data_IF_508483054540
#
_entry.id   IF_508483054540
#
_cell.length_a   1.000
_cell.length_b   1.000
_cell.length_c   1.000
_cell.angle_alpha   90.00
_cell.angle_beta   90.00
_cell.angle_gamma   90.00
#
_symmetry.space_group_name_H-M   'P 1'
#
loop_
_entity.id
_entity.type
_entity.pdbx_description
1 polymer ?
#
# COMPACT_ATOMS: atom_id res chain seq x y z
N UNK A 1 -5.59 -7.62 4.21
CA UNK A 1 -5.83 -6.51 3.23
C UNK A 1 -7.06 -6.24 2.94
N UNK A 2 -7.53 -4.82 2.35
CA UNK A 2 -8.86 -5.15 2.02
C UNK A 2 -8.68 -3.45 1.17
N UNK A 3 -9.84 -3.94 -0.24
CA UNK A 3 -10.13 -2.90 -1.25
C UNK A 3 -11.80 -1.95 -1.32
N UNK A 4 -11.39 -1.10 -1.31
CA UNK A 4 -12.84 -0.54 -1.34
C UNK A 4 -12.95 0.14 -2.59
N UNK A 5 -14.17 0.83 -3.50
CA UNK A 5 -14.45 1.50 -4.65
C UNK A 5 -12.95 2.74 -4.69
N UNK A 6 -13.12 3.50 -3.41
CA UNK A 6 -12.21 4.20 -3.38
C UNK A 6 -11.14 4.43 -1.99
N UNK A 7 -10.79 3.42 -1.84
CA UNK A 7 -9.94 3.51 -0.88
C UNK A 7 -9.41 2.03 -0.52
N UNK A 8 -7.95 2.10 0.15
CA UNK A 8 -7.23 1.15 0.55
C UNK A 8 -7.15 0.47 1.63
N UNK A 9 -7.15 -0.57 2.30
CA UNK A 9 -6.77 -0.57 3.92
C UNK A 9 -6.34 -1.70 4.14
N UNK A 10 -4.96 -1.47 5.22
CA UNK A 10 -4.29 -2.49 5.40
C UNK A 10 -4.58 -2.70 7.05
N UNK A 11 -4.35 -3.82 7.39
CA UNK A 11 -4.02 -3.82 9.04
C UNK A 11 -3.44 -5.48 8.98
N UNK A 12 -2.57 -5.22 10.36
CA UNK A 12 -1.88 -6.45 10.83
C UNK A 12 -3.21 -7.36 11.81
N UNK A 13 -3.57 -8.17 11.80
CA UNK A 13 -4.40 -9.10 12.69
C UNK A 13 -3.24 -10.04 13.33
N UNK A 14 -3.95 -10.65 14.74
CA UNK A 14 -3.64 -11.42 15.50
C UNK A 14 -5.18 -12.17 15.76
N UNK A 15 -5.26 -13.29 15.88
CA UNK A 15 -6.21 -14.29 16.68
C UNK A 15 -6.09 -14.51 18.30
N UNK A 16 -6.89 -13.76 19.07
CA UNK A 16 -6.99 -13.74 20.35
C UNK A 16 -8.31 -14.44 20.62
N UNK A 17 -8.55 -15.58 22.00
CA UNK A 17 -9.51 -16.40 22.35
C UNK A 17 -10.44 -15.30 22.39
N UNK A 18 -10.89 -14.05 22.67
CA UNK A 18 -11.92 -12.86 22.76
C UNK A 18 -12.45 -12.60 21.34
N UNK A 19 -11.44 -13.30 19.81
CA UNK A 19 -11.74 -12.55 18.79
C UNK A 19 -10.56 -11.75 18.27
N UNK A 20 -10.31 -11.56 17.34
CA UNK A 20 -8.78 -10.67 16.78
C UNK A 20 -8.96 -9.45 17.06
N UNK A 21 -7.27 -9.15 16.88
CA UNK A 21 -7.02 -7.80 17.34
C UNK A 21 -6.09 -7.46 16.50
N UNK A 22 -6.20 -5.74 16.20
CA UNK A 22 -5.68 -5.52 14.85
C UNK A 22 -4.31 -4.93 15.69
N UNK A 23 -3.48 -5.03 15.49
CA UNK A 23 -2.18 -4.15 16.07
C UNK A 23 -1.72 -3.51 15.35
N UNK A 24 -1.49 -3.17 14.06
CA UNK A 24 -1.35 -1.98 13.35
C UNK A 24 -2.52 -1.86 12.19
N UNK A 25 -2.09 -0.80 11.84
CA UNK A 25 -3.01 -0.36 10.34
C UNK A 25 -3.02 0.88 9.52
N UNK A 26 -2.89 0.63 8.31
CA UNK A 26 -2.81 1.83 7.64
C UNK A 26 -4.49 2.28 6.52
N UNK A 27 -4.47 3.32 6.25
CA UNK A 27 -6.01 3.62 5.24
C UNK A 27 -4.90 4.71 4.40
N UNK A 28 -5.48 4.70 2.98
CA UNK A 28 -5.39 5.21 2.10
C UNK A 28 -5.36 6.76 2.10
N UNK A 29 -6.87 7.11 3.11
CA UNK A 29 -6.74 8.74 3.43
C UNK A 29 -5.51 9.22 4.41
N UNK A 30 -4.84 8.24 4.82
CA UNK A 30 -3.92 9.15 5.75
C UNK A 30 -2.48 9.78 4.73
N UNK A 31 -2.31 8.88 3.38
CA UNK A 31 -1.80 9.82 2.59
C UNK A 31 -1.61 10.93 2.42
N UNK A 32 -3.11 11.87 2.91
CA UNK A 32 -3.24 13.33 2.87
C UNK A 32 -2.62 13.83 3.77
N UNK A 33 -1.70 13.64 4.53
CA UNK A 33 -0.56 13.70 5.88
C UNK A 33 0.48 14.09 4.96
N UNK A 34 0.95 13.24 4.24
CA UNK A 34 2.01 13.61 3.32
C UNK A 34 1.72 14.71 1.58
N UNK A 35 0.42 15.12 2.06
CA UNK A 35 0.39 15.63 0.44
C UNK A 35 0.10 14.79 -0.58
N UNK A 36 -0.48 13.64 -0.60
CA UNK A 36 -1.44 13.53 -1.52
C UNK A 36 -2.66 13.70 -1.65
N UNK A 37 -2.80 14.44 -3.04
CA UNK A 37 -4.27 14.69 -3.20
C UNK A 37 -5.19 14.07 -4.69
N UNK A 38 -4.23 13.13 -5.16
CA UNK A 38 -5.12 12.46 -6.23
C UNK A 38 -5.86 11.40 -5.26
N UNK A 39 -6.47 10.10 -6.37
CA UNK A 39 -8.03 9.75 -6.22
C UNK A 39 -7.00 8.46 -5.24
N UNK A 40 -7.53 7.88 -4.28
CA UNK A 40 -6.81 7.14 -3.15
C UNK A 40 -7.20 5.62 -3.54
N UNK A 41 -7.84 5.27 -4.50
CA UNK A 41 -8.49 3.99 -5.13
C UNK A 41 -7.88 3.53 -6.14
N UNK A 42 -6.74 4.14 -6.79
CA UNK A 42 -5.64 3.73 -7.79
C UNK A 42 -4.34 2.61 -7.39
N UNK A 43 -3.90 2.26 -8.54
CA UNK A 43 -2.62 1.33 -7.68
C UNK A 43 -1.38 2.00 -7.05
N UNK A 44 -1.24 3.28 -7.53
CA UNK A 44 -0.57 4.40 -7.03
C UNK A 44 -0.48 4.53 -5.07
N UNK A 45 -1.71 5.26 -5.05
CA UNK A 45 -2.09 5.04 -3.55
C UNK A 45 -1.88 3.78 -2.58
N UNK A 46 -2.40 2.57 -3.42
CA UNK A 46 -2.36 1.26 -2.18
C UNK A 46 -0.89 1.02 -2.03
N UNK A 47 -0.01 1.08 -3.78
CA UNK A 47 1.44 1.09 -2.81
C UNK A 47 2.06 1.85 -1.75
N UNK A 48 1.19 3.13 -2.15
CA UNK A 48 1.81 4.17 -1.15
C UNK A 48 1.43 3.89 0.40
N UNK A 49 -0.03 3.20 0.27
CA UNK A 49 -0.44 2.73 1.59
C UNK A 49 0.40 1.86 2.02
N UNK A 50 0.73 0.19 1.58
CA UNK A 50 1.59 -0.16 1.44
C UNK A 50 3.15 0.23 2.30
N UNK A 51 3.63 0.86 1.72
CA UNK A 51 5.03 1.64 2.57
C UNK A 51 4.74 1.92 3.62
N UNK A 52 3.29 2.87 3.66
CA UNK A 52 3.28 3.20 4.92
C UNK A 52 3.26 2.29 5.96
N UNK A 53 2.08 1.36 5.81
CA UNK A 53 1.80 0.35 6.54
C UNK A 53 2.77 -0.83 7.01
N UNK A 54 3.96 -0.87 6.07
CA UNK A 54 5.09 -1.60 6.25
C UNK A 54 6.27 -1.18 7.48
N UNK A 55 6.53 0.50 7.44
CA UNK A 55 7.30 0.86 8.23
C UNK A 55 6.38 0.97 9.67
N UNK A 56 5.49 1.60 9.69
CA UNK A 56 4.70 1.70 11.09
C UNK A 56 4.54 0.61 11.93
N UNK A 57 4.12 -0.96 10.72
CA UNK A 57 4.71 -2.12 11.60
C UNK A 57 5.76 -2.23 11.91
N UNK A 58 6.85 -2.02 11.50
CA UNK A 58 8.80 -1.91 11.62
C UNK A 58 8.53 -1.52 12.88
N UNK A 59 7.94 0.00 12.83
CA UNK A 59 8.20 0.87 14.03
C UNK A 59 7.65 0.33 15.48
N UNK A 60 6.07 -0.04 15.35
CA UNK A 60 6.10 -0.89 16.28
C UNK A 60 6.18 -2.74 16.53
N UNK A 61 7.09 -3.08 16.37
CA UNK A 61 8.32 -4.03 16.59
C UNK A 61 7.70 -5.43 15.73
N UNK A 62 6.91 -5.25 14.76
CA UNK A 62 6.50 -6.41 14.45
C UNK A 62 7.25 -6.26 12.77
N UNK A 63 7.71 -7.35 12.65
CA UNK A 63 8.47 -7.98 11.38
C UNK A 63 7.90 -8.71 10.38
N UNK A 64 7.25 -9.50 10.44
CA UNK A 64 6.30 -10.45 9.22
C UNK A 64 5.28 -10.51 9.55
N UNK A 65 4.17 -11.33 8.50
CA UNK A 65 2.85 -11.58 8.38
C UNK A 65 2.34 -12.27 7.01
N UNK A 66 1.33 -12.55 6.81
CA UNK A 66 0.92 -13.43 5.42
C UNK A 66 -0.53 -12.70 5.16
N UNK A 67 -0.36 -12.40 3.77
CA UNK A 67 -1.56 -12.24 3.20
C UNK A 67 -2.92 -12.08 3.25
N UNK A 68 -3.61 -11.66 3.78
CA UNK A 68 -5.07 -12.18 3.55
C UNK A 68 -5.70 -11.03 2.61
N UNK A 69 -6.20 -11.55 1.67
CA UNK A 69 -6.98 -10.83 0.98
C UNK A 69 -8.56 -10.91 0.54
N UNK A 70 -8.84 -11.90 1.71
CA UNK A 70 -10.27 -12.06 1.69
C UNK A 70 -11.18 -12.82 0.39
N UNK A 71 -12.14 -12.36 -0.10
CA UNK A 71 -13.18 -13.35 -0.89
C UNK A 71 -12.33 -12.28 -2.12
N UNK A 72 -11.28 -11.60 -2.26
CA UNK A 72 -10.54 -10.60 -3.42
C UNK A 72 -9.99 -11.95 -4.84
N UNK A 73 -10.37 -11.35 -5.81
CA UNK A 73 -9.91 -12.41 -7.06
C UNK A 73 -8.21 -12.16 -6.55
N UNK A 74 -7.26 -13.49 -6.98
CA UNK A 74 -5.90 -13.40 -7.11
C UNK A 74 -5.67 -13.34 -8.99
N UNK A 75 -5.64 -11.64 -9.28
CA UNK A 75 -4.85 -10.75 -10.53
C UNK A 75 -3.89 -10.57 -10.48
N UNK A 76 -2.65 -10.63 -11.04
CA UNK A 76 -1.41 -10.31 -11.05
C UNK A 76 -1.84 -8.62 -11.36
N UNK A 77 -1.25 -7.82 -10.50
CA UNK A 77 -1.30 -6.64 -11.39
C UNK A 77 -2.35 -5.62 -10.35
N UNK A 78 -2.99 -6.23 -9.70
CA UNK A 78 -4.04 -5.72 -9.12
C UNK A 78 -3.79 -4.75 -8.26
N UNK A 79 -4.68 -3.73 -7.36
CA UNK A 79 -4.41 -3.23 -6.02
C UNK A 79 -3.74 -3.56 -4.80
N UNK A 80 -4.45 -5.11 -4.25
CA UNK A 80 -3.57 -5.49 -3.61
C UNK A 80 -2.03 -6.01 -3.68
N UNK A 81 -1.82 -6.49 -5.26
CA UNK A 81 -0.55 -6.69 -4.67
C UNK A 81 0.28 -5.58 -5.23
N UNK A 82 -0.38 -3.94 -5.64
CA UNK A 82 0.08 -3.26 -5.36
C UNK A 82 0.84 -2.41 -4.16
N UNK A 83 -0.31 -3.01 -3.11
CA UNK A 83 -0.19 -2.78 -1.80
C UNK A 83 1.01 -3.79 -0.87
N UNK A 84 0.84 -4.84 -1.57
CA UNK A 84 1.64 -6.08 -0.30
C UNK A 84 3.22 -5.29 -1.41
N UNK A 85 3.52 -5.04 -2.80
CA UNK A 85 4.67 -4.44 -3.04
C UNK A 85 5.05 -3.67 -2.39
N UNK A 86 4.18 -2.32 -1.96
CA UNK A 86 4.61 -1.45 -0.84
C UNK A 86 5.10 -1.73 0.60
N UNK A 87 4.51 -3.10 1.08
CA UNK A 87 4.51 -3.94 2.23
C UNK A 87 6.14 -4.15 2.35
N UNK A 88 5.84 -5.04 1.21
CA UNK A 88 7.41 -5.53 1.05
C UNK A 88 9.00 -4.38 1.00
N UNK A 89 8.86 -3.75 -0.07
CA UNK A 89 9.64 -2.38 0.05
C UNK A 89 9.94 -1.55 1.36
N UNK A 90 8.94 -1.81 2.18
CA UNK A 90 9.19 -1.23 3.26
C UNK A 90 10.24 -2.22 4.04
N UNK A 91 10.59 -3.49 3.74
CA UNK A 91 11.26 -4.45 4.41
C UNK A 91 10.27 -5.57 5.61
N UNK A 92 8.91 -5.12 5.53
CA UNK A 92 8.15 -5.80 6.04
C UNK A 92 8.38 -7.80 5.62
N UNK A 93 8.48 -8.33 6.58
CA UNK A 93 8.52 -9.99 5.36
C UNK A 93 7.29 -10.26 5.24
N UNK A 94 6.77 -10.74 4.07
CA UNK A 94 5.74 -11.41 3.50
C UNK A 94 6.08 -12.38 2.65
N UNK A 95 5.58 -13.70 2.54
CA UNK A 95 5.41 -14.61 1.95
C UNK A 95 5.04 -14.43 0.68
N UNK A 96 5.55 -14.16 -1.07
CA UNK A 96 4.83 -13.60 -1.61
C UNK A 96 5.82 -14.18 -3.20
N UNK A 97 5.30 -13.67 -4.34
CA UNK A 97 5.66 -14.22 -5.64
C UNK A 97 5.93 -12.99 -6.28
N UNK A 98 7.59 -12.54 -6.67
CA UNK A 98 7.66 -10.99 -7.58
C UNK A 98 6.72 -10.92 -8.61
N UNK A 99 6.50 -12.01 -9.53
CA UNK A 99 5.79 -11.88 -10.91
C UNK A 99 4.40 -11.69 -10.59
N UNK A 100 3.92 -11.32 -9.45
CA UNK A 100 2.41 -10.86 -8.92
C UNK A 100 2.34 -9.27 -9.10
N UNK A 101 3.15 -8.86 -8.85
CA UNK A 101 3.68 -7.68 -8.78
C UNK A 101 2.66 -6.73 -10.20
N UNK A 102 2.42 -5.85 -9.87
CA UNK A 102 2.31 -4.52 -10.90
C UNK A 102 3.46 -4.07 -11.57
N UNK A 103 3.52 -3.77 -12.67
CA UNK A 103 5.33 -2.59 -12.74
C UNK A 103 5.47 -1.90 -12.65
N UNK A 104 6.58 -1.05 -12.16
CA UNK A 104 7.27 -0.03 -11.60
C UNK A 104 6.43 1.22 -12.28
N UNK A 105 5.93 1.63 -13.43
CA UNK A 105 5.19 2.34 -14.04
C UNK A 105 3.81 2.60 -13.83
N UNK A 106 3.40 1.08 -13.84
CA UNK A 106 2.16 1.06 -12.79
C UNK A 106 1.79 1.71 -11.66
N UNK A 107 2.90 1.58 -10.86
CA UNK A 107 3.08 1.66 -9.34
C UNK A 107 2.94 3.40 -9.48
N UNK A 108 3.96 3.97 -10.14
CA UNK A 108 4.00 5.62 -10.07
C UNK A 108 2.67 6.02 -10.56
N UNK A 109 2.01 5.27 -11.51
CA UNK A 109 0.81 5.81 -12.39
C UNK A 109 0.89 6.24 -13.70
N UNK A 110 2.59 6.09 -14.05
CA UNK A 110 2.27 6.73 -15.26
C UNK A 110 1.47 6.22 -16.54
N UNK A 111 0.72 5.21 -16.65
CA UNK A 111 -0.32 4.84 -17.17
C UNK A 111 -1.86 5.35 -17.01
N UNK A 112 -1.94 5.95 -15.80
CA UNK A 112 -2.62 7.06 -15.42
C UNK A 112 -2.68 8.16 -16.44
N UNK A 113 -1.32 9.22 -16.02
CA UNK A 113 -1.23 10.22 -16.66
C UNK A 113 -1.06 10.41 -18.03
N UNK A 114 -0.88 9.25 -18.95
CA UNK A 114 -0.50 9.11 -19.94
C UNK A 114 -2.14 8.68 -20.79
N UNK A 115 -3.16 8.49 -19.85
CA UNK A 115 -4.36 7.88 -20.10
C UNK A 115 -5.17 9.79 -19.68
N UNK A 116 -4.84 10.34 -18.66
CA UNK A 116 -5.30 11.87 -18.30
C UNK A 116 -4.23 12.32 -18.43
N UNK A 117 -4.68 13.17 -19.53
CA UNK A 117 -3.18 14.45 -20.20
C UNK A 117 -3.70 15.55 -18.76
N UNK A 118 -2.69 15.24 -18.05
CA UNK A 118 -2.43 17.09 -17.20
C UNK A 118 -2.10 16.20 -15.63
N UNK A 119 -2.18 14.90 -15.44
CA UNK A 119 -2.13 14.42 -14.18
C UNK A 119 -0.79 13.91 -14.02
N UNK A 120 -0.28 15.32 -12.84
CA UNK A 120 0.80 14.80 -12.04
C UNK A 120 1.40 13.79 -10.71
N UNK A 121 0.68 12.55 -11.38
CA UNK A 121 0.49 11.56 -10.52
C UNK A 121 2.06 10.74 -10.28
N UNK A 122 2.56 10.48 -11.35
CA UNK A 122 3.90 10.20 -11.10
C UNK A 122 5.24 11.30 -10.09
N UNK A 123 4.51 12.29 -10.18
CA UNK A 123 5.75 13.10 -9.52
C UNK A 123 5.32 13.63 -7.91
N UNK A 124 3.98 13.51 -7.84
CA UNK A 124 3.29 13.63 -5.94
C UNK A 124 3.39 12.27 -5.83
N UNK A 125 3.48 11.05 -6.54
CA UNK A 125 3.92 9.79 -6.23
C UNK A 125 5.73 10.03 -5.49
N UNK A 126 6.39 10.21 -6.15
CA UNK A 126 7.97 10.31 -5.51
C UNK A 126 7.53 11.47 -4.55
N UNK A 127 6.56 12.36 -4.35
CA UNK A 127 7.08 13.38 -3.51
C UNK A 127 6.68 12.69 -1.57
N UNK A 128 5.14 11.94 -2.20
CA UNK A 128 4.50 11.19 -0.96
C UNK A 128 5.70 9.86 -0.55
N UNK A 129 6.35 9.67 -1.66
CA UNK A 129 7.42 8.19 -1.02
C UNK A 129 8.55 9.20 -0.54
N UNK A 130 9.28 9.82 -0.57
CA UNK A 130 9.74 11.07 0.32
C UNK A 130 9.71 11.41 1.74
N UNK A 131 8.61 11.81 1.63
CA UNK A 131 7.72 12.44 2.91
C UNK A 131 7.39 11.08 3.94
N UNK A 132 7.26 9.92 3.62
CA UNK A 132 6.63 8.63 3.76
C UNK A 132 8.21 8.05 4.36
N UNK A 133 8.87 8.22 3.86
CA UNK A 133 10.59 7.76 4.07
C UNK A 133 11.20 8.50 5.54
N UNK A 134 11.15 10.10 4.89
CA UNK A 134 11.35 10.93 6.06
C UNK A 134 10.98 10.76 7.21
N UNK A 135 9.55 10.16 7.52
CA UNK A 135 8.97 10.12 9.16
C UNK A 135 9.26 8.75 9.56
N UNK A 136 10.34 8.12 8.68
CA UNK A 136 10.42 6.44 9.53
C UNK A 136 11.72 6.58 9.32
N UNK A 137 12.55 7.26 8.87
CA UNK A 137 14.25 7.25 8.73
C UNK A 137 14.36 7.88 10.59
#
# INVERSE_FOLDING_TARGET
MRKSTRHMQLQLVIPEAKGDVTLSSAISTELGKYGYEGATGNTTAAYLTGLLFGYKALEEGYESGVLDMGLQASSPGCRVYAALKGVVDAGFDVPHNSSVFPSDERIRGEHVAEYMEGSNLPEMFEAVKEKILAEFS
#
